data_IF_534539721238
#
_entry.id   IF_534539721238
#
_cell.length_a   1.000
_cell.length_b   1.000
_cell.length_c   1.000
_cell.angle_alpha   90.00
_cell.angle_beta   90.00
_cell.angle_gamma   90.00
#
_symmetry.space_group_name_H-M   'P 1'
#
loop_
_entity.id
_entity.type
_entity.pdbx_description
1 polymer ?
#
# COMPACT_ATOMS: atom_id res chain seq x y z
N UNK A 1 55.51 -10.80 37.05
CA UNK A 1 55.19 -10.83 38.28
C UNK A 1 54.28 -9.90 37.97
N UNK A 2 52.97 -10.76 38.81
CA UNK A 2 51.64 -10.10 39.16
C UNK A 2 50.82 -8.76 38.40
N UNK A 3 50.01 -9.21 37.62
CA UNK A 3 48.71 -10.43 38.14
C UNK A 3 47.94 -9.40 38.27
N UNK A 4 46.11 -9.20 38.15
CA UNK A 4 44.85 -9.73 38.92
C UNK A 4 43.95 -9.22 37.39
N UNK A 5 43.30 -10.53 37.55
CA UNK A 5 41.66 -10.83 37.02
C UNK A 5 40.72 -10.18 37.97
N UNK A 6 39.17 -9.80 37.41
CA UNK A 6 37.94 -10.20 38.55
C UNK A 6 37.34 -11.34 37.43
N UNK A 7 37.15 -12.66 38.36
CA UNK A 7 35.77 -13.25 37.68
C UNK A 7 34.82 -12.81 38.25
N UNK A 8 33.21 -12.57 37.75
CA UNK A 8 32.51 -12.29 37.68
C UNK A 8 31.05 -13.40 36.55
N UNK A 9 31.40 -14.37 36.79
CA UNK A 9 30.10 -15.49 35.93
C UNK A 9 29.16 -15.28 36.93
N UNK A 10 27.93 -14.75 36.28
CA UNK A 10 26.12 -14.69 36.33
C UNK A 10 25.36 -15.33 35.64
N UNK A 11 25.17 -16.31 36.91
CA UNK A 11 23.77 -17.66 36.26
C UNK A 11 23.06 -16.66 36.04
N UNK A 12 22.50 -17.14 34.82
CA UNK A 12 21.32 -16.88 34.26
C UNK A 12 20.04 -18.22 34.53
N UNK A 13 19.75 -18.07 35.94
CA UNK A 13 18.38 -19.45 35.94
C UNK A 13 17.08 -18.58 35.05
N UNK A 14 17.25 -20.11 34.27
CA UNK A 14 15.58 -20.30 33.24
C UNK A 14 14.85 -20.13 34.00
N UNK A 15 13.79 -19.29 34.31
CA UNK A 15 12.18 -19.44 35.11
C UNK A 15 11.29 -19.26 33.86
N UNK A 16 10.90 -20.96 33.76
CA UNK A 16 9.98 -21.68 33.50
C UNK A 16 8.57 -21.11 33.91
N UNK A 17 7.84 -20.50 33.25
CA UNK A 17 6.43 -20.30 33.62
C UNK A 17 5.55 -20.64 32.51
N UNK A 18 5.39 -21.82 33.06
CA UNK A 18 3.87 -22.32 32.25
C UNK A 18 3.04 -21.92 32.75
N UNK A 19 2.05 -20.78 31.58
CA UNK A 19 0.57 -21.03 31.65
C UNK A 19 -0.42 -21.82 30.91
N UNK A 20 -0.82 -22.35 31.68
CA UNK A 20 -1.99 -23.44 31.93
C UNK A 20 -3.33 -22.41 31.35
N UNK A 21 -4.37 -22.51 30.08
CA UNK A 21 -5.06 -22.00 30.36
C UNK A 21 -5.99 -22.64 30.22
N UNK A 22 -6.55 -23.24 31.37
CA UNK A 22 -8.27 -23.42 31.62
C UNK A 22 -9.15 -22.46 30.94
N UNK A 23 -9.84 -22.91 29.89
CA UNK A 23 -11.05 -22.23 29.14
C UNK A 23 -12.32 -23.38 30.02
N UNK A 24 -12.93 -22.79 30.91
CA UNK A 24 -14.73 -23.29 31.33
C UNK A 24 -15.64 -23.18 29.94
N UNK A 25 -16.40 -23.87 29.79
CA UNK A 25 -17.60 -24.43 28.94
C UNK A 25 -18.29 -23.55 29.37
N UNK A 26 -19.20 -22.34 29.15
CA UNK A 26 -20.38 -21.80 29.26
C UNK A 26 -21.61 -22.30 28.48
N UNK A 27 -22.63 -22.70 28.59
CA UNK A 27 -23.30 -23.29 27.72
C UNK A 27 -24.41 -21.80 27.43
N UNK A 28 -24.47 -21.33 26.42
CA UNK A 28 -25.72 -20.80 26.32
C UNK A 28 -26.72 -21.64 25.77
N UNK A 29 -28.00 -20.94 26.06
CA UNK A 29 -29.23 -21.51 25.78
C UNK A 29 -29.10 -21.30 23.70
N UNK A 30 -29.27 -22.62 23.07
CA UNK A 30 -29.73 -22.48 21.74
C UNK A 30 -31.73 -21.85 21.40
N UNK A 31 -31.80 -21.22 21.19
CA UNK A 31 -33.08 -20.55 20.87
C UNK A 31 -33.06 -21.37 18.92
N UNK A 32 -33.94 -21.70 18.92
CA UNK A 32 -34.89 -22.45 18.04
C UNK A 32 -35.32 -21.14 17.01
N UNK A 33 -35.01 -21.13 15.94
CA UNK A 33 -35.85 -20.42 15.35
C UNK A 33 -36.74 -21.54 14.27
N UNK A 34 -37.85 -21.53 13.98
CA UNK A 34 -38.54 -22.79 13.25
C UNK A 34 -38.02 -21.82 11.65
N UNK A 35 -37.76 -22.39 10.92
CA UNK A 35 -37.84 -21.68 9.66
C UNK A 35 -38.46 -23.13 8.95
N UNK A 36 -39.98 -22.61 8.32
CA UNK A 36 -40.41 -23.66 7.96
C UNK A 36 -39.99 -23.80 6.18
N UNK A 37 -39.44 -24.60 5.97
CA UNK A 37 -38.76 -24.91 4.88
C UNK A 37 -39.72 -25.97 3.98
N UNK A 38 -40.41 -25.64 3.06
CA UNK A 38 -41.26 -26.68 2.03
C UNK A 38 -40.30 -27.09 1.33
N UNK A 39 -39.98 -28.13 1.33
CA UNK A 39 -39.14 -28.76 -0.20
C UNK A 39 -39.91 -29.61 -1.28
N UNK A 40 -39.45 -29.61 -2.12
CA UNK A 40 -40.31 -29.85 -3.26
C UNK A 40 -38.91 -30.81 -3.98
N UNK A 41 -38.89 -31.74 -4.93
CA UNK A 41 -37.79 -31.91 -5.81
C UNK A 41 -37.75 -31.28 -7.17
N UNK A 42 -36.25 -30.60 -7.04
CA UNK A 42 -35.38 -30.70 -8.97
C UNK A 42 -35.89 -31.00 -9.78
N UNK A 43 -36.05 -29.70 -10.41
CA UNK A 43 -35.54 -29.59 -12.17
C UNK A 43 -34.76 -28.24 -12.30
N UNK A 44 -33.57 -28.22 -13.23
CA UNK A 44 -32.91 -27.31 -13.12
C UNK A 44 -32.67 -26.52 -14.76
N UNK A 45 -32.42 -25.76 -15.43
CA UNK A 45 -31.64 -25.02 -15.48
C UNK A 45 -31.62 -23.43 -15.27
N UNK A 46 -30.99 -22.72 -14.85
CA UNK A 46 -30.72 -21.48 -14.65
C UNK A 46 -31.19 -20.26 -14.49
N UNK A 47 -32.34 -19.76 -13.66
CA UNK A 47 -32.11 -18.21 -13.66
C UNK A 47 -31.67 -18.19 -11.89
N UNK A 48 -30.91 -17.25 -11.42
CA UNK A 48 -30.74 -17.21 -9.91
C UNK A 48 -31.79 -16.88 -9.59
N UNK A 49 -32.52 -17.13 -8.15
CA UNK A 49 -33.19 -17.02 -7.61
C UNK A 49 -33.44 -15.46 -6.89
N UNK A 50 -34.19 -14.65 -7.55
CA UNK A 50 -33.89 -13.31 -6.65
C UNK A 50 -34.81 -13.75 -5.29
N UNK A 51 -34.18 -13.85 -4.01
CA UNK A 51 -34.68 -13.76 -3.16
C UNK A 51 -35.35 -12.62 -2.56
N UNK A 52 -36.42 -12.55 -2.95
CA UNK A 52 -37.83 -11.25 -3.23
C UNK A 52 -38.15 -11.32 -1.42
N UNK A 53 -36.94 -10.36 -0.85
CA UNK A 53 -37.49 -10.21 0.61
C UNK A 53 -38.38 -9.11 0.99
N UNK A 54 -39.32 -9.64 0.96
CA UNK A 54 -40.25 -8.58 1.23
C UNK A 54 -40.07 -8.01 2.91
N UNK A 55 -39.51 -6.58 2.53
CA UNK A 55 -39.07 -5.97 3.99
C UNK A 55 -40.86 -5.42 4.16
N UNK A 56 -41.34 -5.74 5.36
CA UNK A 56 -42.00 -4.67 6.12
C UNK A 56 -41.65 -3.58 5.50
N UNK A 57 -43.08 -2.52 5.55
CA UNK A 57 -42.87 -1.14 5.04
C UNK A 57 -42.29 -0.18 6.58
N UNK A 58 -41.18 0.12 6.40
CA UNK A 58 -40.91 0.77 7.81
C UNK A 58 -41.69 1.97 7.10
N UNK A 59 -41.50 1.83 8.90
CA UNK A 59 -42.82 2.90 9.33
C UNK A 59 -42.32 4.89 9.04
N UNK A 60 -41.09 4.99 8.88
CA UNK A 60 -40.15 6.00 8.84
C UNK A 60 -40.04 6.24 7.50
N UNK A 61 -39.67 7.87 6.73
CA UNK A 61 -38.99 8.03 5.63
C UNK A 61 -37.77 7.75 6.17
N UNK A 62 -36.95 7.92 4.74
CA UNK A 62 -35.51 7.97 4.62
C UNK A 62 -35.23 9.28 5.42
N UNK A 63 -35.41 10.08 5.61
CA UNK A 63 -35.26 11.94 5.72
C UNK A 63 -35.09 11.53 7.74
N UNK A 64 -36.73 10.63 7.97
CA UNK A 64 -36.84 10.81 9.73
C UNK A 64 -35.42 9.38 10.36
N UNK A 65 -35.29 8.02 9.06
CA UNK A 65 -33.99 7.73 9.91
C UNK A 65 -32.59 8.18 9.39
N UNK A 66 -32.65 9.45 8.31
CA UNK A 66 -31.09 10.12 8.86
C UNK A 66 -31.36 11.33 9.84
N UNK A 67 -32.04 11.10 10.23
CA UNK A 67 -32.26 12.27 11.48
C UNK A 67 -32.11 11.11 13.21
N UNK A 68 -32.04 10.16 12.88
CA UNK A 68 -31.37 9.19 14.41
C UNK A 68 -30.28 8.91 13.58
N UNK A 69 -29.13 9.15 13.11
CA UNK A 69 -28.26 9.03 12.84
C UNK A 69 -26.96 9.53 13.98
N UNK A 70 -26.33 9.28 14.61
CA UNK A 70 -25.09 9.68 15.66
C UNK A 70 -23.79 9.48 15.36
N UNK A 71 -23.18 10.58 15.93
CA UNK A 71 -21.74 10.15 15.98
C UNK A 71 -21.67 9.33 16.74
N UNK A 72 -20.24 8.20 16.72
CA UNK A 72 -19.72 7.32 17.45
C UNK A 72 -21.10 5.47 17.54
N UNK A 73 -21.87 5.97 16.43
CA UNK A 73 -22.75 4.78 15.68
C UNK A 73 -21.90 3.46 15.21
N UNK A 74 -21.53 2.46 15.26
CA UNK A 74 -21.48 1.41 14.72
C UNK A 74 -21.62 1.23 13.44
N UNK A 75 -20.99 0.49 12.23
CA UNK A 75 -21.86 -0.50 11.49
C UNK A 75 -22.65 -1.28 11.33
N UNK A 76 -23.17 -1.68 12.77
CA UNK A 76 -24.00 -2.66 12.75
C UNK A 76 -25.19 -1.88 13.45
N UNK A 77 -25.40 -0.51 14.32
CA UNK A 77 -26.44 0.13 14.76
C UNK A 77 -27.08 1.20 12.96
N UNK A 78 -25.75 1.53 12.45
CA UNK A 78 -26.47 1.87 11.08
C UNK A 78 -26.99 1.32 10.47
N UNK A 79 -26.84 -0.09 9.73
CA UNK A 79 -27.34 -0.98 9.03
C UNK A 79 -28.62 -1.34 10.39
N UNK A 80 -28.88 -1.87 11.12
CA UNK A 80 -29.90 -2.00 11.59
C UNK A 80 -30.74 -0.58 11.72
N UNK A 81 -30.89 1.14 11.45
CA UNK A 81 -31.26 2.03 11.42
C UNK A 81 -31.67 2.04 9.84
N UNK A 82 -30.70 2.55 8.94
CA UNK A 82 -31.00 2.28 7.67
C UNK A 82 -30.98 1.21 6.44
N UNK A 83 -30.97 -0.21 7.16
CA UNK A 83 -31.56 -1.43 5.85
C UNK A 83 -29.61 -1.48 5.59
N UNK A 84 -29.43 -2.75 4.78
CA UNK A 84 -28.28 -3.08 4.38
C UNK A 84 -27.32 -2.26 2.64
N UNK A 85 -28.78 -1.53 2.01
CA UNK A 85 -28.23 -0.94 0.89
C UNK A 85 -28.63 0.32 0.88
N UNK A 86 -29.18 1.11 2.04
CA UNK A 86 -28.56 2.18 2.59
C UNK A 86 -27.12 2.65 3.38
N UNK A 87 -27.27 1.23 3.94
CA UNK A 87 -25.99 1.14 4.90
C UNK A 87 -24.36 1.35 3.61
N UNK A 88 -24.80 0.54 2.75
CA UNK A 88 -23.61 0.46 1.44
C UNK A 88 -23.70 1.96 1.05
N UNK A 89 -25.12 2.48 0.40
CA UNK A 89 -24.75 3.89 0.26
C UNK A 89 -24.39 4.79 0.68
N UNK A 90 -24.46 4.52 2.00
CA UNK A 90 -23.67 5.91 3.34
C UNK A 90 -22.37 5.45 3.26
N UNK A 91 -22.28 4.15 3.35
CA UNK A 91 -20.38 3.52 3.27
C UNK A 91 -19.68 4.02 2.45
N UNK A 92 -20.28 3.83 1.01
CA UNK A 92 -19.41 3.51 -0.55
C UNK A 92 -19.00 5.08 -0.87
N UNK A 93 -19.27 6.08 0.02
CA UNK A 93 -18.68 7.49 0.04
C UNK A 93 -18.32 8.26 -1.16
N UNK A 94 -19.02 8.37 -2.68
CA UNK A 94 -18.95 9.34 -2.87
C UNK A 94 -20.13 10.67 -2.99
N UNK A 95 -20.33 11.44 -3.64
CA UNK A 95 -21.08 12.66 -3.50
C UNK A 95 -22.64 12.66 -3.51
N UNK A 96 -23.05 11.32 -4.66
CA UNK A 96 -24.14 10.98 -5.01
C UNK A 96 -25.38 11.19 -3.90
N UNK A 97 -24.62 10.35 -2.58
CA UNK A 97 -25.67 10.34 -1.57
C UNK A 97 -26.09 11.70 -0.94
N UNK A 98 -24.99 13.01 -0.79
CA UNK A 98 -24.98 14.23 -0.31
C UNK A 98 -25.69 14.69 -1.47
N UNK A 99 -26.07 14.64 -2.78
CA UNK A 99 -26.55 15.64 -3.67
C UNK A 99 -28.12 15.14 -3.82
N UNK A 100 -28.63 13.96 -3.12
CA UNK A 100 -30.04 13.04 -3.35
C UNK A 100 -30.46 13.69 -1.90
N UNK A 101 -30.07 13.71 -0.68
CA UNK A 101 -30.29 13.96 0.45
C UNK A 101 -30.06 14.67 1.44
N UNK A 102 -29.32 15.76 0.82
CA UNK A 102 -27.94 16.57 1.87
C UNK A 102 -27.66 16.15 2.84
N UNK A 103 -27.15 14.72 3.06
CA UNK A 103 -26.75 14.57 3.95
C UNK A 103 -25.62 14.10 3.68
N UNK A 104 -24.45 14.42 4.65
CA UNK A 104 -22.98 13.35 4.15
C UNK A 104 -22.51 13.00 5.56
N UNK A 105 -21.89 11.63 5.55
CA UNK A 105 -21.49 11.26 6.82
C UNK A 105 -20.13 10.46 6.55
N UNK A 106 -19.66 10.83 7.66
CA UNK A 106 -17.84 10.58 7.70
C UNK A 106 -17.33 9.98 8.75
N UNK A 107 -16.63 8.36 8.18
CA UNK A 107 -16.54 7.53 9.16
C UNK A 107 -14.98 7.55 9.54
N UNK A 108 -14.63 6.60 10.76
CA UNK A 108 -13.17 6.45 11.07
C UNK A 108 -13.16 5.23 10.64
N UNK A 109 -12.23 5.58 9.82
CA UNK A 109 -11.49 4.58 8.27
C UNK A 109 -11.29 3.21 9.51
N UNK A 110 -10.79 3.12 10.39
CA UNK A 110 -10.13 1.75 11.30
C UNK A 110 -11.30 0.96 11.71
N UNK A 111 -12.48 1.60 12.14
CA UNK A 111 -13.37 0.85 12.52
C UNK A 111 -15.55 0.88 11.80
N UNK A 112 -15.18 2.16 11.25
CA UNK A 112 -16.73 2.14 10.52
C UNK A 112 -17.51 3.25 11.56
N UNK A 113 -16.96 3.56 12.38
CA UNK A 113 -17.66 4.41 13.49
C UNK A 113 -17.85 5.92 12.81
N UNK A 114 -18.92 6.31 12.86
CA UNK A 114 -19.42 7.74 12.57
C UNK A 114 -18.68 8.84 13.37
N UNK A 115 -17.35 9.39 12.80
CA UNK A 115 -17.25 10.64 13.25
C UNK A 115 -17.92 11.81 13.50
N UNK A 116 -18.59 12.22 12.13
CA UNK A 116 -19.36 13.87 11.83
C UNK A 116 -20.55 13.26 10.82
N UNK A 117 -21.63 14.08 10.99
CA UNK A 117 -22.85 14.01 10.01
C UNK A 117 -23.07 15.45 9.93
N UNK A 118 -23.11 15.85 8.23
CA UNK A 118 -23.56 17.05 8.09
C UNK A 118 -25.08 16.95 7.27
N UNK A 119 -25.59 17.87 7.68
CA UNK A 119 -26.72 18.21 7.29
C UNK A 119 -26.95 19.74 6.68
N UNK A 120 -27.15 19.81 4.94
CA UNK A 120 -27.11 20.84 4.21
C UNK A 120 -28.34 21.37 4.05
N UNK A 121 -28.33 22.68 2.83
CA UNK A 121 -29.76 23.12 2.84
C UNK A 121 -30.44 22.42 1.67
N UNK A 122 -30.01 21.27 1.68
CA UNK A 122 -30.97 20.02 0.85
C UNK A 122 -31.71 19.42 1.73
N UNK A 123 -31.13 19.22 2.93
CA UNK A 123 -32.01 18.64 3.53
C UNK A 123 -33.51 19.00 3.88
N UNK A 124 -34.81 17.99 4.16
CA UNK A 124 -35.94 18.66 4.76
C UNK A 124 -36.07 19.44 5.73
N UNK A 125 -36.77 20.26 5.38
CA UNK A 125 -36.65 21.31 6.69
C UNK A 125 -37.87 21.33 7.77
N UNK A 126 -38.49 20.26 7.18
CA UNK A 126 -39.80 19.74 8.18
C UNK A 126 -38.92 18.81 9.18
N UNK A 127 -38.16 18.33 8.92
CA UNK A 127 -37.26 17.01 9.87
C UNK A 127 -36.28 17.56 10.57
N UNK A 128 -36.67 17.73 12.02
CA UNK A 128 -35.26 18.20 13.04
C UNK A 128 -34.38 16.98 13.28
N UNK A 129 -32.68 17.92 13.49
CA UNK A 129 -32.34 16.81 13.82
C UNK A 129 -31.62 17.29 15.40
N UNK A 130 -31.82 16.61 16.57
CA UNK A 130 -31.10 17.50 17.33
C UNK A 130 -31.52 18.83 17.93
N UNK A 131 -33.07 19.05 17.62
CA UNK A 131 -33.76 19.80 17.87
C UNK A 131 -33.53 21.34 17.06
N UNK A 132 -32.11 21.17 15.77
CA UNK A 132 -32.24 21.83 14.66
C UNK A 132 -32.79 21.18 13.66
N UNK A 133 -33.09 22.37 12.81
CA UNK A 133 -33.99 22.36 11.11
C UNK A 133 -33.43 23.20 10.12
N UNK A 134 -33.24 22.71 9.04
CA UNK A 134 -32.40 23.64 7.60
C UNK A 134 -34.33 24.83 7.71
N UNK A 135 -33.84 25.99 7.40
CA UNK A 135 -34.48 27.72 7.55
C UNK A 135 -34.91 27.70 8.78
N UNK A 136 -34.25 26.81 10.26
CA UNK A 136 -35.32 27.44 11.26
C UNK A 136 -34.05 29.15 11.48
N UNK A 137 -34.98 30.08 12.09
CA UNK A 137 -34.51 31.34 12.72
C UNK A 137 -33.58 31.64 13.52
N UNK A 138 -32.52 32.06 13.74
CA UNK A 138 -31.58 32.04 15.22
C UNK A 138 -32.62 32.52 16.19
N UNK A 139 -33.72 32.85 16.25
CA UNK A 139 -34.32 32.73 17.37
C UNK A 139 -35.26 31.51 17.88
N UNK A 140 -35.88 31.22 16.85
CA UNK A 140 -36.31 29.40 17.60
C UNK A 140 -34.84 28.70 17.65
N UNK A 141 -34.16 29.12 16.83
CA UNK A 141 -32.69 28.14 17.05
C UNK A 141 -32.35 28.49 18.78
N UNK A 142 -31.61 29.54 19.28
CA UNK A 142 -31.76 30.04 20.37
C UNK A 142 -32.61 29.69 21.52
N UNK A 143 -34.02 29.83 21.43
CA UNK A 143 -34.92 28.93 22.27
C UNK A 143 -34.76 26.91 22.42
N UNK A 144 -34.55 26.48 20.98
CA UNK A 144 -34.43 25.24 21.29
C UNK A 144 -32.95 24.65 21.52
N UNK A 145 -31.72 25.41 21.44
CA UNK A 145 -30.52 25.20 22.18
C UNK A 145 -30.06 26.31 22.89
N UNK A 146 -30.87 26.63 24.13
CA UNK A 146 -30.08 27.76 25.37
C UNK A 146 -28.88 27.98 25.24
N UNK A 147 -27.50 26.95 25.08
CA UNK A 147 -26.76 26.80 25.19
C UNK A 147 -26.01 27.54 24.14
N UNK A 148 -26.52 28.25 22.86
CA UNK A 148 -25.77 28.27 21.55
C UNK A 148 -25.41 29.65 21.72
N UNK A 149 -23.87 29.22 21.23
CA UNK A 149 -22.60 30.33 21.51
C UNK A 149 -22.32 30.41 19.81
N UNK A 150 -21.46 31.87 19.65
CA UNK A 150 -20.53 32.13 18.56
C UNK A 150 -19.69 30.96 18.39
N UNK A 151 -19.30 30.00 16.88
CA UNK A 151 -18.20 29.23 17.27
C UNK A 151 -16.57 30.09 17.45
N UNK A 152 -15.89 29.78 18.23
CA UNK A 152 -14.45 30.41 18.42
C UNK A 152 -13.93 31.30 17.26
N UNK A 153 -13.30 32.00 17.61
CA UNK A 153 -13.07 33.17 16.57
C UNK A 153 -13.88 33.78 16.10
N UNK A 154 -15.47 33.56 16.13
CA UNK A 154 -16.11 34.41 14.92
C UNK A 154 -16.94 35.65 15.68
N UNK A 155 -16.86 36.64 14.81
CA UNK A 155 -17.35 37.83 15.29
C UNK A 155 -18.85 38.13 15.25
N UNK A 156 -19.52 37.21 15.00
CA UNK A 156 -21.30 37.39 14.81
C UNK A 156 -21.54 38.27 13.83
N UNK A 157 -20.28 38.71 12.77
CA UNK A 157 -20.79 39.24 11.71
C UNK A 157 -20.65 38.13 10.73
N UNK A 158 -21.10 37.98 9.20
CA UNK A 158 -20.89 37.50 8.37
C UNK A 158 -19.94 37.50 7.66
N UNK A 159 -19.10 35.93 7.36
CA UNK A 159 -17.91 36.02 6.75
C UNK A 159 -17.99 36.29 5.48
N UNK A 160 -17.18 36.28 4.50
CA UNK A 160 -16.87 36.83 3.11
C UNK A 160 -17.86 36.05 2.45
N UNK A 161 -18.20 34.80 2.51
CA UNK A 161 -19.21 33.86 1.99
C UNK A 161 -20.91 34.39 2.47
N UNK A 162 -21.09 34.95 3.49
CA UNK A 162 -22.04 35.21 4.13
C UNK A 162 -22.80 34.37 5.00
N UNK A 163 -22.07 34.14 5.58
CA UNK A 163 -21.93 32.99 6.59
C UNK A 163 -21.79 33.16 8.35
N UNK A 164 -22.52 32.91 9.35
CA UNK A 164 -22.32 33.11 10.32
C UNK A 164 -21.95 31.88 11.09
N UNK A 165 -21.52 31.42 11.59
CA UNK A 165 -21.19 30.13 12.67
C UNK A 165 -21.43 30.20 13.91
N UNK A 166 -21.60 29.06 14.42
CA UNK A 166 -22.08 29.20 15.97
C UNK A 166 -22.22 27.73 16.07
N UNK A 167 -21.71 27.39 17.68
CA UNK A 167 -21.55 25.78 18.38
C UNK A 167 -22.42 25.94 19.44
N UNK A 168 -22.60 24.80 19.92
CA UNK A 168 -23.15 23.95 20.64
C UNK A 168 -23.00 22.49 21.33
N UNK A 169 -22.99 22.19 22.67
CA UNK A 169 -22.39 20.86 23.15
C UNK A 169 -23.70 20.64 24.06
N UNK A 170 -24.69 20.04 23.78
CA UNK A 170 -25.98 19.74 24.04
C UNK A 170 -25.44 18.65 25.64
N UNK A 171 -25.81 18.65 27.05
CA UNK A 171 -25.04 17.60 27.51
C UNK A 171 -25.41 16.71 27.25
N UNK A 172 -27.38 16.21 27.42
CA UNK A 172 -27.77 15.20 27.48
C UNK A 172 -27.40 14.62 25.81
N UNK A 173 -26.58 14.54 24.10
CA UNK A 173 -26.25 14.51 23.48
C UNK A 173 -24.92 13.83 23.38
N UNK A 174 -23.62 14.75 24.52
CA UNK A 174 -22.15 14.16 24.10
C UNK A 174 -22.14 14.22 22.26
N UNK A 175 -22.53 15.19 21.90
CA UNK A 175 -21.94 15.73 20.32
C UNK A 175 -22.10 17.36 20.89
N UNK A 176 -20.76 17.37 19.82
CA UNK A 176 -20.95 19.05 18.86
C UNK A 176 -21.25 19.13 18.03
N UNK A 177 -22.30 20.17 17.81
CA UNK A 177 -23.20 20.67 17.01
C UNK A 177 -22.75 22.24 16.79
N UNK A 178 -22.40 21.80 14.88
CA UNK A 178 -21.65 23.18 14.60
C UNK A 178 -22.44 23.49 13.38
N UNK A 179 -22.99 24.91 13.31
CA UNK A 179 -23.94 25.53 12.82
C UNK A 179 -23.57 26.51 11.68
N UNK A 180 -23.98 26.93 10.64
CA UNK A 180 -24.21 27.67 9.81
C UNK A 180 -25.40 28.34 9.57
N UNK A 181 -25.69 29.69 9.58
CA UNK A 181 -26.39 30.79 9.62
C UNK A 181 -26.63 31.18 8.02
N UNK A 182 -27.13 31.87 7.25
CA UNK A 182 -27.21 32.39 6.03
C UNK A 182 -28.43 32.87 5.79
N UNK A 183 -28.08 34.61 5.64
CA UNK A 183 -29.39 35.69 5.62
C UNK A 183 -30.54 35.35 6.80
N UNK A 184 -30.01 35.33 8.17
CA UNK A 184 -30.97 34.91 9.32
C UNK A 184 -31.22 33.52 9.71
N UNK A 185 -31.19 32.37 8.63
CA UNK A 185 -31.66 31.38 8.80
C UNK A 185 -30.14 29.78 8.67
N UNK A 186 -31.11 29.10 9.60
CA UNK A 186 -29.86 27.74 9.12
C UNK A 186 -29.74 27.01 7.65
N UNK A 187 -28.46 27.53 7.68
CA UNK A 187 -28.23 27.00 6.28
C UNK A 187 -27.50 25.77 6.19
N UNK A 188 -27.12 25.49 7.32
CA UNK A 188 -26.39 23.96 7.53
C UNK A 188 -25.94 23.49 8.72
N UNK A 189 -26.03 22.15 9.42
CA UNK A 189 -25.19 21.99 10.23
C UNK A 189 -24.38 20.77 10.53
N UNK A 190 -23.42 20.40 11.46
CA UNK A 190 -22.66 19.03 11.37
C UNK A 190 -22.64 18.77 12.96
N UNK A 191 -23.09 17.97 12.86
CA UNK A 191 -22.88 16.53 14.85
C UNK A 191 -21.79 16.20 14.41
N UNK A 192 -21.17 16.39 15.46
CA UNK A 192 -19.52 15.83 15.44
C UNK A 192 -19.29 15.09 17.17
N UNK A 193 -18.87 13.77 17.28
CA UNK A 193 -18.66 13.56 18.16
C UNK A 193 -17.77 14.77 19.41
N UNK A 194 -17.54 14.26 20.36
CA UNK A 194 -17.51 15.83 21.76
C UNK A 194 -15.52 15.45 21.56
N UNK A 195 -15.46 14.21 21.68
CA UNK A 195 -14.15 14.56 21.60
C UNK A 195 -13.19 14.16 19.59
N UNK A 196 -13.79 14.39 19.07
CA UNK A 196 -13.50 14.52 17.51
C UNK A 196 -11.59 15.15 17.47
N UNK A 197 -11.42 16.07 18.00
CA UNK A 197 -10.28 16.73 18.23
C UNK A 197 -9.00 15.72 18.53
N UNK A 198 -9.36 14.92 19.76
CA UNK A 198 -8.46 13.99 20.64
C UNK A 198 -8.46 12.94 19.45
N UNK A 199 -9.56 12.50 18.69
CA UNK A 199 -9.73 11.27 17.53
C UNK A 199 -8.68 11.31 16.39
N UNK A 200 -8.53 12.62 15.72
CA UNK A 200 -8.07 12.92 14.66
C UNK A 200 -6.74 13.64 15.11
N UNK A 201 -6.58 13.73 16.13
CA UNK A 201 -5.09 13.81 16.96
C UNK A 201 -4.23 12.74 17.29
N UNK A 202 -4.95 11.47 17.56
CA UNK A 202 -4.59 10.11 18.08
C UNK A 202 -4.43 9.68 16.60
N UNK A 203 -5.16 9.72 15.24
CA UNK A 203 -4.99 9.22 14.30
C UNK A 203 -3.98 9.92 13.24
N UNK A 204 -3.66 11.16 13.46
CA UNK A 204 -2.73 11.52 12.82
C UNK A 204 -1.51 10.85 13.54
N UNK A 205 -1.19 10.99 14.90
CA UNK A 205 0.00 10.06 15.41
C UNK A 205 -0.06 8.29 14.77
N UNK A 206 -0.80 8.01 15.02
CA UNK A 206 -0.87 6.61 14.27
C UNK A 206 -0.37 6.42 12.98
N UNK A 207 -0.61 7.18 12.60
CA UNK A 207 -0.25 7.14 10.47
C UNK A 207 0.76 8.20 10.48
N UNK A 208 1.16 9.22 11.42
CA UNK A 208 2.41 9.53 11.27
C UNK A 208 3.72 8.24 11.79
N UNK A 209 2.97 7.54 12.63
CA UNK A 209 4.09 5.91 13.43
C UNK A 209 4.33 5.25 12.04
N UNK A 210 3.01 5.13 11.37
CA UNK A 210 2.86 3.95 10.41
C UNK A 210 3.79 4.76 9.56
N UNK A 211 3.84 5.46 8.86
CA UNK A 211 4.52 6.48 7.54
C UNK A 211 5.61 6.22 8.06
N UNK A 212 6.25 6.69 9.67
CA UNK A 212 7.85 6.83 10.02
C UNK A 212 8.27 4.94 9.78
N UNK A 213 7.31 4.02 10.22
CA UNK A 213 7.99 2.64 9.91
C UNK A 213 8.56 2.04 8.61
N UNK A 214 7.12 2.24 7.88
CA UNK A 214 7.16 2.20 6.32
C UNK A 214 8.51 3.23 5.62
N UNK A 215 8.89 4.03 6.45
CA UNK A 215 10.13 4.80 5.76
C UNK A 215 11.53 4.84 6.57
N UNK A 216 11.52 3.89 7.64
CA UNK A 216 12.15 3.26 7.60
C UNK A 216 12.96 1.87 7.48
N UNK A 217 11.59 1.11 6.95
CA UNK A 217 11.67 -0.30 6.74
C UNK A 217 12.40 0.17 5.15
N UNK A 218 11.80 1.37 4.32
CA UNK A 218 12.35 1.73 3.02
C UNK A 218 13.84 2.21 3.18
N UNK A 219 14.41 2.73 4.22
CA UNK A 219 15.68 3.34 4.34
C UNK A 219 17.01 2.13 4.84
N UNK A 220 16.27 1.20 5.27
CA UNK A 220 17.14 -0.02 6.00
C UNK A 220 17.11 -1.21 4.48
N UNK A 221 16.06 -0.97 3.68
CA UNK A 221 16.29 -1.88 2.56
C UNK A 221 17.38 -1.32 1.27
N UNK A 222 17.46 0.02 1.34
CA UNK A 222 18.33 1.15 0.79
C UNK A 222 19.98 0.62 1.26
N UNK A 223 20.05 0.30 2.45
CA UNK A 223 21.41 0.53 2.83
C UNK A 223 22.79 0.17 2.00
N UNK A 224 22.38 -1.12 1.67
CA UNK A 224 22.92 -1.71 0.67
C UNK A 224 23.65 -0.99 -0.80
N UNK A 225 23.10 0.14 -1.18
CA UNK A 225 23.24 0.97 -2.05
C UNK A 225 24.83 2.10 -1.66
N UNK A 226 24.71 2.27 -0.49
CA UNK A 226 25.93 2.94 0.03
C UNK A 226 27.45 1.82 0.35
N UNK A 227 27.14 0.34 0.27
CA UNK A 227 28.13 -0.38 0.69
C UNK A 227 28.77 -0.79 -0.83
N UNK A 228 30.40 -0.44 -0.59
CA UNK A 228 30.97 -0.23 -1.76
C UNK A 228 31.80 -2.27 -2.33
N UNK A 229 31.80 -2.70 -1.26
CA UNK A 229 32.45 -4.01 -1.56
C UNK A 229 31.35 -4.90 -1.87
N UNK A 230 31.18 -5.58 -2.68
CA UNK A 230 30.08 -6.21 -3.79
C UNK A 230 29.74 -7.35 -2.28
N UNK A 231 30.00 -7.92 -1.97
CA UNK A 231 29.89 -9.31 -0.75
C UNK A 231 29.45 -8.47 0.52
N UNK A 232 29.83 -7.41 0.91
CA UNK A 232 28.88 -6.99 2.10
C UNK A 232 27.43 -6.06 1.57
N UNK A 233 27.85 -5.54 0.05
CA UNK A 233 26.33 -5.26 -0.63
C UNK A 233 25.54 -5.89 -0.49
N UNK A 234 25.98 -7.47 -1.52
CA UNK A 234 24.80 -8.36 -1.38
C UNK A 234 24.08 -8.94 0.18
N UNK A 235 25.04 -9.13 0.93
CA UNK A 235 24.38 -9.57 2.20
C UNK A 235 23.47 -8.52 2.67
N UNK A 236 23.91 -7.32 2.76
CA UNK A 236 23.51 -6.25 3.35
C UNK A 236 21.95 -6.03 2.49
N UNK A 237 22.34 -6.10 1.31
CA UNK A 237 20.33 -5.99 0.53
C UNK A 237 19.45 -7.61 1.29
N UNK A 238 20.28 -8.41 0.98
CA UNK A 238 19.65 -9.97 1.89
C UNK A 238 19.61 -9.91 2.94
N UNK A 239 19.98 -9.28 4.28
CA UNK A 239 18.98 -8.72 5.75
C UNK A 239 17.90 -7.96 5.66
N UNK A 240 17.81 -7.25 4.50
CA UNK A 240 16.73 -5.90 4.49
C UNK A 240 16.01 -6.29 3.40
N UNK A 241 15.86 -7.30 2.30
CA UNK A 241 14.85 -7.44 1.04
C UNK A 241 13.58 -7.85 1.70
N UNK A 242 12.75 -7.34 1.05
CA UNK A 242 11.52 -7.19 2.01
C UNK A 242 10.33 -6.56 1.10
N UNK A 243 10.06 -7.66 -0.51
CA UNK A 243 9.39 -7.10 -1.24
C UNK A 243 8.38 -7.13 -1.55
N UNK A 244 7.64 -8.14 -0.61
CA UNK A 244 5.87 -7.52 -0.97
C UNK A 244 5.76 -8.74 0.21
N UNK A 245 6.46 -9.25 1.35
CA UNK A 245 5.88 -10.51 2.08
C UNK A 245 6.05 -10.35 3.16
N UNK A 246 5.91 -10.73 4.80
CA UNK A 246 6.75 -10.67 6.03
C UNK A 246 7.42 -12.00 5.52
N UNK A 247 7.86 -12.39 4.50
CA UNK A 247 8.66 -13.76 4.49
C UNK A 247 10.23 -13.28 5.26
N UNK A 248 10.60 -14.16 5.98
CA UNK A 248 12.10 -14.09 7.05
C UNK A 248 13.28 -14.03 5.89
N UNK A 249 13.70 -12.26 6.16
CA UNK A 249 14.96 -12.22 5.47
C UNK A 249 15.75 -13.50 5.40
N UNK A 250 16.07 -14.43 6.14
CA UNK A 250 16.48 -15.53 6.30
C UNK A 250 16.78 -16.45 5.12
N UNK A 251 15.80 -16.64 4.10
CA UNK A 251 15.47 -17.14 2.67
C UNK A 251 16.91 -16.43 1.77
N UNK A 252 16.90 -14.62 1.60
CA UNK A 252 17.72 -14.21 0.99
C UNK A 252 19.36 -14.11 1.58
N UNK A 253 19.10 -14.44 2.60
CA UNK A 253 20.75 -14.37 3.15
C UNK A 253 21.26 -15.89 3.32
N UNK A 254 20.25 -16.70 3.08
CA UNK A 254 20.52 -18.17 2.54
C UNK A 254 21.16 -18.26 1.17
N UNK A 255 20.21 -17.27 0.64
CA UNK A 255 20.68 -17.11 -1.15
C UNK A 255 21.97 -16.56 -1.50
N UNK A 256 22.23 -15.40 -1.08
CA UNK A 256 23.65 -14.71 -0.94
C UNK A 256 24.80 -15.58 -0.80
N UNK A 257 24.43 -15.95 0.53
CA UNK A 257 25.58 -16.92 0.81
C UNK A 257 25.66 -17.36 -0.55
N UNK A 258 25.03 -18.76 -0.68
CA UNK A 258 24.75 -19.55 -1.51
C UNK A 258 25.62 -18.99 -2.68
N UNK A 259 24.98 -17.77 -3.58
CA UNK A 259 25.81 -17.14 -4.57
C UNK A 259 27.33 -16.92 -4.41
N UNK A 260 27.34 -16.37 -3.50
CA UNK A 260 28.95 -15.64 -3.33
C UNK A 260 29.98 -16.88 -2.75
N UNK A 261 29.64 -18.79 -2.60
CA UNK A 261 29.75 -19.77 -2.44
C UNK A 261 30.33 -20.38 -3.88
N UNK A 262 29.47 -20.31 -4.87
CA UNK A 262 29.37 -21.39 -6.31
C UNK A 262 30.58 -21.21 -7.22
N UNK A 263 30.96 -19.91 -7.57
CA UNK A 263 32.39 -19.56 -8.04
C UNK A 263 32.06 -19.71 -9.49
N UNK A 264 31.04 -20.38 -9.83
CA UNK A 264 31.27 -21.27 -11.04
C UNK A 264 29.96 -20.31 -11.90
N UNK A 265 30.88 -19.20 -13.41
CA UNK A 265 30.01 -18.60 -13.88
C UNK A 265 29.02 -18.61 -15.26
N UNK A 266 28.73 -20.16 -15.03
CA UNK A 266 27.90 -20.51 -15.55
C UNK A 266 26.94 -21.18 -14.48
N UNK A 267 26.88 -21.21 -13.14
CA UNK A 267 25.26 -20.72 -12.34
C UNK A 267 25.44 -19.54 -12.22
N UNK A 268 25.71 -18.33 -12.52
CA UNK A 268 25.66 -16.97 -12.27
C UNK A 268 24.80 -16.73 -13.54
N UNK A 269 25.08 -17.08 -14.54
CA UNK A 269 24.55 -16.90 -15.74
C UNK A 269 22.40 -17.69 -15.76
N UNK A 270 22.57 -18.90 -14.99
CA UNK A 270 21.65 -19.29 -14.64
C UNK A 270 20.55 -18.67 -13.34
N UNK A 271 21.31 -17.67 -12.57
CA UNK A 271 20.67 -16.99 -11.78
C UNK A 271 20.43 -15.91 -12.41
N UNK A 272 21.43 -15.26 -13.12
CA UNK A 272 20.96 -13.81 -13.99
C UNK A 272 19.73 -13.65 -14.85
N UNK A 273 19.39 -15.18 -15.65
CA UNK A 273 18.68 -15.10 -16.52
C UNK A 273 16.78 -15.90 -15.83
N UNK A 274 16.90 -16.07 -14.52
CA UNK A 274 15.61 -16.50 -14.04
C UNK A 274 16.02 -15.93 -12.52
N UNK A 275 16.49 -14.51 -12.35
CA UNK A 275 15.94 -13.56 -11.64
C UNK A 275 14.75 -12.75 -11.60
N UNK A 276 13.95 -12.53 -10.57
CA UNK A 276 12.71 -11.90 -10.41
C UNK A 276 13.09 -11.05 -9.74
N UNK A 277 13.38 -9.90 -10.90
CA UNK A 277 13.11 -8.30 -10.47
C UNK A 277 12.67 -7.70 -9.68
N UNK A 278 11.59 -7.86 -9.34
CA UNK A 278 11.08 -7.46 -8.46
C UNK A 278 11.40 -7.47 -6.85
N UNK A 279 12.69 -8.05 -6.63
CA UNK A 279 13.50 -8.16 -5.69
C UNK A 279 14.57 -7.69 -5.39
N UNK A 280 14.89 -6.41 -6.41
CA UNK A 280 15.71 -5.54 -6.61
C UNK A 280 16.85 -6.17 -7.91
N UNK A 281 17.87 -5.12 -7.98
CA UNK A 281 18.70 -5.64 -9.15
C UNK A 281 20.23 -5.76 -8.24
N UNK A 282 20.27 -6.09 -6.95
CA UNK A 282 21.30 -6.48 -6.44
C UNK A 282 22.11 -7.70 -6.60
N UNK A 283 21.48 -8.85 -6.56
CA UNK A 283 22.03 -9.76 -7.15
C UNK A 283 22.72 -10.22 -8.54
N UNK A 284 22.35 -9.14 -9.61
CA UNK A 284 22.58 -8.58 -10.45
C UNK A 284 23.99 -8.26 -10.83
N UNK A 285 23.80 -6.67 -9.82
CA UNK A 285 24.82 -5.83 -9.43
C UNK A 285 26.10 -6.82 -9.08
N UNK A 286 25.93 -7.78 -8.07
CA UNK A 286 26.79 -8.52 -7.60
C UNK A 286 27.47 -9.29 -8.52
N UNK A 287 26.97 -9.64 -9.46
CA UNK A 287 27.22 -10.81 -10.55
C UNK A 287 28.12 -10.05 -11.78
N UNK A 288 27.89 -9.05 -12.07
CA UNK A 288 28.53 -8.03 -13.25
C UNK A 288 29.47 -7.10 -11.97
N UNK A 289 29.71 -7.37 -10.95
CA UNK A 289 31.16 -6.96 -10.46
C UNK A 289 32.38 -8.27 -10.32
N UNK A 290 32.13 -9.34 -10.54
CA UNK A 290 32.52 -10.67 -10.67
C UNK A 290 33.55 -10.24 -11.58
N UNK A 291 34.86 -10.85 -11.65
CA UNK A 291 35.90 -10.87 -12.65
C UNK A 291 35.56 -11.82 -13.59
N UNK A 292 35.04 -13.18 -13.14
CA UNK A 292 34.97 -14.52 -13.69
C UNK A 292 33.93 -14.04 -14.76
N UNK A 293 32.99 -13.12 -14.07
CA UNK A 293 31.60 -12.52 -14.73
C UNK A 293 31.76 -13.28 -16.65
N UNK A 294 31.05 -13.78 -17.27
CA UNK A 294 31.22 -13.96 -18.55
C UNK A 294 30.53 -12.94 -19.19
N UNK A 295 30.98 -12.47 -20.32
CA UNK A 295 30.40 -10.97 -21.34
C UNK A 295 28.94 -11.52 -21.99
N UNK A 296 29.00 -12.90 -22.12
CA UNK A 296 27.71 -13.55 -22.03
C UNK A 296 26.39 -13.21 -21.01
N UNK A 297 26.52 -13.56 -20.12
CA UNK A 297 26.19 -13.24 -19.06
C UNK A 297 25.89 -11.64 -18.39
N UNK A 298 26.82 -10.45 -18.96
CA UNK A 298 26.87 -9.53 -18.47
C UNK A 298 25.54 -8.79 -19.48
N UNK A 299 25.75 -9.28 -21.05
CA UNK A 299 24.77 -9.11 -21.62
C UNK A 299 23.39 -9.21 -21.92
N UNK A 300 22.97 -10.36 -21.43
CA UNK A 300 21.96 -10.97 -21.10
C UNK A 300 21.05 -10.16 -19.87
N UNK A 301 21.81 -9.63 -18.69
CA UNK A 301 21.56 -8.99 -17.63
C UNK A 301 21.28 -7.56 -18.25
N UNK A 302 22.49 -6.93 -19.25
CA UNK A 302 21.86 -5.57 -19.81
C UNK A 302 20.72 -5.37 -20.36
N UNK A 303 20.58 -6.42 -21.68
CA UNK A 303 19.09 -6.37 -22.28
C UNK A 303 17.75 -7.18 -21.40
N UNK A 304 18.14 -7.81 -20.13
CA UNK A 304 16.87 -7.92 -19.41
C UNK A 304 16.33 -7.15 -18.65
N UNK A 305 17.40 -5.65 -18.35
CA UNK A 305 16.74 -4.21 -17.83
C UNK A 305 16.32 -3.52 -18.50
N UNK A 306 16.12 -4.14 -19.49
CA UNK A 306 15.03 -3.25 -20.88
C UNK A 306 15.62 -1.66 -21.10
N UNK A 307 16.77 -1.65 -21.58
CA UNK A 307 18.12 -0.86 -22.02
C UNK A 307 17.37 0.14 -22.93
N UNK A 308 16.03 -0.18 -23.91
CA UNK A 308 15.60 0.60 -24.95
C UNK A 308 14.55 1.89 -23.88
N UNK A 309 14.01 1.51 -23.03
CA UNK A 309 13.39 1.97 -21.87
C UNK A 309 14.12 3.19 -21.45
N UNK A 310 15.66 2.95 -21.16
CA UNK A 310 16.45 4.12 -20.72
C UNK A 310 16.52 4.82 -21.67
N UNK A 311 17.12 4.23 -22.54
CA UNK A 311 17.45 5.03 -23.58
C UNK A 311 17.42 6.37 -24.31
N UNK A 312 15.68 6.88 -23.75
CA UNK A 312 15.54 8.20 -24.12
C UNK A 312 16.02 8.81 -23.07
N UNK A 313 16.67 8.88 -22.06
CA UNK A 313 18.17 9.91 -21.23
C UNK A 313 19.35 9.80 -21.39
N UNK A 314 19.46 9.29 -22.91
CA UNK A 314 20.85 8.42 -22.72
C UNK A 314 21.98 10.01 -23.24
N UNK A 315 21.52 10.70 -23.40
CA UNK A 315 22.01 12.36 -23.75
C UNK A 315 21.70 12.82 -22.85
N UNK A 316 21.25 13.04 -21.72
CA UNK A 316 20.90 13.86 -20.56
C UNK A 316 20.75 13.33 -19.20
N UNK A 317 21.65 12.68 -17.97
CA UNK A 317 20.84 11.88 -16.68
C UNK A 317 20.71 12.85 -16.36
N UNK A 318 20.67 13.69 -15.85
CA UNK A 318 19.85 14.91 -15.09
C UNK A 318 18.25 14.85 -15.14
N UNK A 319 17.89 14.66 -17.02
CA UNK A 319 16.64 14.36 -17.05
C UNK A 319 15.84 12.94 -16.90
N UNK A 320 16.62 12.56 -15.79
CA UNK A 320 16.16 11.18 -15.54
C UNK A 320 15.29 11.44 -14.20
N UNK A 321 14.12 10.63 -14.36
CA UNK A 321 13.28 10.68 -13.04
C UNK A 321 13.85 10.02 -12.19
N UNK A 322 13.78 10.55 -10.61
CA UNK A 322 14.55 9.90 -9.81
C UNK A 322 13.75 8.22 -9.29
N UNK A 323 12.90 7.83 -9.43
CA UNK A 323 12.15 6.06 -9.68
C UNK A 323 13.17 5.41 -11.01
N UNK A 324 13.46 6.00 -11.62
CA UNK A 324 14.28 5.49 -12.88
C UNK A 324 16.12 5.68 -12.75
N UNK A 325 16.45 6.34 -11.88
CA UNK A 325 18.01 6.83 -11.71
C UNK A 325 18.74 5.68 -11.63
N UNK A 326 18.28 4.65 -10.50
CA UNK A 326 19.20 3.60 -9.88
C UNK A 326 19.37 2.85 -11.34
N UNK A 327 17.99 2.14 -11.58
CA UNK A 327 18.50 1.39 -12.67
C UNK A 327 19.42 1.80 -14.53
N UNK A 328 19.24 3.35 -14.50
CA UNK A 328 19.81 4.12 -15.19
C UNK A 328 21.55 4.14 -15.12
N UNK A 329 21.78 3.84 -13.72
CA UNK A 329 23.39 3.92 -13.53
C UNK A 329 23.23 2.48 -13.05
N UNK A 330 22.96 1.78 -12.92
CA UNK A 330 23.06 0.20 -12.82
C UNK A 330 23.80 -0.28 -14.65
N UNK A 331 22.86 0.27 -15.83
CA UNK A 331 23.09 -0.06 -17.27
C UNK A 331 24.38 0.86 -17.50
N UNK A 332 24.52 1.95 -16.31
CA UNK A 332 25.83 2.85 -16.67
C UNK A 332 27.22 1.99 -16.19
N UNK A 333 27.16 1.50 -15.39
CA UNK A 333 28.34 0.21 -14.41
C UNK A 333 28.64 -0.98 -15.53
N UNK A 334 27.38 -1.60 -16.17
CA UNK A 334 26.97 -2.64 -17.09
C UNK A 334 28.29 -2.12 -18.02
N UNK A 335 27.70 -0.81 -19.11
CA UNK A 335 28.92 -0.30 -20.08
C UNK A 335 30.18 -0.20 -19.91
N UNK A 336 30.49 0.93 -18.30
CA UNK A 336 31.52 1.24 -18.16
C UNK A 336 32.54 -0.10 -18.36
N UNK A 337 31.84 -1.38 -17.82
CA UNK A 337 32.71 -2.34 -17.01
C UNK A 337 33.03 -3.24 -18.90
N UNK A 338 32.13 -3.38 -19.38
CA UNK A 338 32.49 -4.03 -20.87
C UNK A 338 33.36 -2.95 -21.78
N UNK A 339 33.10 -1.94 -21.70
CA UNK A 339 34.22 -0.60 -22.32
C UNK A 339 35.55 -0.91 -22.33
N UNK A 340 35.94 -1.11 -20.62
CA UNK A 340 37.13 -1.79 -20.05
C UNK A 340 37.26 -2.92 -20.44
N UNK A 341 37.06 -3.55 -20.94
CA UNK A 341 37.51 -4.93 -20.99
C UNK A 341 37.61 -5.85 -19.56
N UNK A 342 36.13 -5.29 -18.43
CA UNK A 342 36.67 -5.94 -18.05
C UNK A 342 36.21 -7.54 -17.72
N UNK A 343 35.55 -8.04 -18.72
CA UNK A 343 34.94 -9.40 -18.86
C UNK A 343 36.11 -9.89 -19.52
N UNK A 344 36.83 -10.86 -19.14
CA UNK A 344 37.49 -11.54 -19.99
C UNK A 344 37.15 -13.12 -20.56
N UNK A 345 35.94 -13.91 -19.52
CA UNK A 345 35.53 -14.90 -19.72
C UNK A 345 34.13 -14.88 -21.08
N UNK A 346 34.46 -15.79 -22.07
CA UNK A 346 33.66 -15.71 -23.44
C UNK A 346 33.36 -17.07 -23.56
N UNK A 347 32.94 -17.85 -22.75
CA UNK A 347 32.13 -19.60 -23.07
C UNK A 347 30.98 -19.79 -23.22
N UNK A 348 30.26 -18.49 -23.14
CA UNK A 348 28.32 -18.95 -22.37
C UNK A 348 27.89 -17.96 -24.42
N UNK A 349 27.02 -18.88 -25.10
CA UNK A 349 26.67 -18.61 -26.06
C UNK A 349 25.87 -17.01 -25.93
N UNK A 350 26.06 -16.04 -26.92
CA UNK A 350 24.76 -15.24 -26.72
C UNK A 350 24.52 -14.31 -28.34
N UNK A 351 23.16 -14.41 -28.20
CA UNK A 351 23.09 -13.49 -29.67
C UNK A 351 22.21 -11.89 -29.90
N UNK A 352 23.73 -11.27 -30.08
CA UNK A 352 22.93 -9.81 -30.16
C UNK A 352 22.52 -9.29 -31.04
N UNK A 353 22.42 -10.19 -32.45
CA UNK A 353 21.69 -9.75 -33.69
C UNK A 353 20.38 -9.74 -33.17
N UNK A 354 19.72 -10.50 -32.70
CA UNK A 354 18.41 -10.90 -32.08
C UNK A 354 18.08 -9.93 -31.18
N UNK A 355 18.43 -9.39 -30.38
CA UNK A 355 18.55 -8.73 -29.20
C UNK A 355 18.50 -7.32 -29.92
N UNK A 356 19.15 -6.92 -30.50
CA UNK A 356 19.45 -5.68 -31.33
C UNK A 356 18.34 -5.25 -32.35
N UNK A 357 17.80 -6.35 -33.39
CA UNK A 357 17.03 -6.37 -34.04
C UNK A 357 15.45 -5.81 -33.55
N UNK A 358 15.18 -5.82 -32.53
CA UNK A 358 13.83 -4.91 -32.03
C UNK A 358 14.11 -3.11 -32.21
N UNK A 359 15.49 -3.04 -31.51
CA UNK A 359 15.98 -1.72 -31.10
C UNK A 359 16.29 -1.10 -32.53
N UNK A 360 17.00 -1.69 -33.69
CA UNK A 360 17.27 -1.35 -34.83
C UNK A 360 15.98 -0.60 -35.68
N UNK A 361 15.10 -1.55 -35.42
CA UNK A 361 13.87 -1.36 -35.78
C UNK A 361 12.90 0.06 -35.14
N UNK A 362 13.15 0.64 -34.06
CA UNK A 362 12.83 1.47 -33.05
C UNK A 362 13.47 2.76 -33.93
N UNK A 363 14.94 2.54 -33.74
CA UNK A 363 15.50 4.10 -34.31
C UNK A 363 15.79 4.28 -35.82
N UNK A 364 14.67 5.48 -36.00
CA UNK A 364 14.13 6.06 -36.64
C UNK A 364 15.04 7.00 -37.38
N UNK A 365 15.57 8.03 -36.76
CA UNK A 365 16.56 9.64 -37.30
C UNK A 365 18.37 8.95 -37.34
N UNK A 366 18.78 9.24 -38.49
CA UNK A 366 20.44 9.52 -38.05
C UNK A 366 20.94 9.35 -36.73
N UNK A 367 20.30 10.99 -35.94
CA UNK A 367 20.83 11.11 -34.58
C UNK A 367 20.56 9.93 -33.38
N UNK A 368 19.32 9.39 -33.40
CA UNK A 368 19.46 8.28 -32.84
C UNK A 368 19.86 7.04 -33.19
N UNK A 369 20.39 7.10 -34.22
CA UNK A 369 21.40 6.27 -34.48
C UNK A 369 22.58 5.95 -34.23
N UNK A 370 23.39 6.94 -34.18
CA UNK A 370 24.59 7.88 -33.39
C UNK A 370 24.50 7.97 -32.39
N UNK A 371 23.52 7.91 -31.20
CA UNK A 371 23.21 8.10 -30.06
C UNK A 371 23.15 6.55 -29.74
N UNK A 372 22.66 5.48 -30.47
CA UNK A 372 22.29 4.56 -30.21
C UNK A 372 24.09 3.45 -30.12
N UNK A 373 24.83 4.12 -30.84
CA UNK A 373 26.39 3.39 -30.78
C UNK A 373 26.96 3.73 -29.85
N UNK A 374 26.81 5.04 -29.38
CA UNK A 374 27.23 5.80 -27.99
C UNK A 374 26.72 4.91 -27.01
N UNK A 375 25.84 4.64 -26.59
CA UNK A 375 24.58 4.25 -25.17
C UNK A 375 24.78 2.25 -25.64
N UNK A 376 24.82 1.95 -26.78
CA UNK A 376 24.48 0.17 -26.88
C UNK A 376 26.10 0.10 -26.46
N UNK A 377 26.63 -0.92 -25.89
CA UNK A 377 27.72 -1.34 -25.89
C UNK A 377 28.12 -2.70 -27.36
N UNK A 378 29.46 -2.05 -28.09
CA UNK A 378 29.74 -2.97 -29.05
C UNK A 378 29.55 -3.82 -29.08
N UNK A 379 29.54 -4.60 -28.22
CA UNK A 379 29.54 -6.17 -28.52
C UNK A 379 28.04 -6.70 -28.28
N UNK A 380 27.18 -5.82 -27.80
CA UNK A 380 25.46 -5.68 -27.85
C UNK A 380 24.79 -6.37 -28.86
N UNK A 381 25.21 -6.07 -30.54
CA UNK A 381 25.05 -6.56 -31.04
C UNK A 381 25.60 -7.04 -32.25
N UNK A 382 26.17 -8.35 -31.10
CA UNK A 382 27.38 -9.01 -32.02
C UNK A 382 27.18 -10.63 -31.24
N UNK A 383 26.72 -11.72 -32.72
CA UNK A 383 27.01 -13.26 -31.77
C UNK A 383 28.45 -13.52 -31.29
N UNK A 384 27.78 -14.16 -29.79
CA UNK A 384 29.15 -14.57 -29.19
C UNK A 384 28.77 -16.08 -29.07
N UNK A 385 29.93 -16.86 -29.84
CA UNK A 385 29.97 -18.23 -30.13
C UNK A 385 30.29 -18.60 -28.24
N UNK A 386 29.74 -19.91 -28.27
CA UNK A 386 29.80 -20.76 -26.86
C UNK A 386 29.14 -22.01 -26.82
N UNK A 387 28.52 -22.27 -25.19
CA UNK A 387 27.69 -23.32 -24.94
C UNK A 387 26.63 -22.42 -24.57
N UNK A 388 25.25 -22.67 -25.44
CA UNK A 388 24.22 -22.74 -25.00
C UNK A 388 23.62 -23.49 -23.32
N UNK A 389 23.62 -22.56 -22.18
CA UNK A 389 23.07 -23.24 -20.90
C UNK A 389 21.40 -22.95 -21.08
N UNK A 390 20.59 -22.38 -21.94
CA UNK A 390 19.21 -22.28 -21.78
C UNK A 390 18.50 -23.53 -21.69
N UNK A 391 18.49 -25.11 -21.73
CA UNK A 391 18.63 -26.07 -21.79
C UNK A 391 19.16 -27.35 -20.93
N UNK A 392 20.39 -26.59 -20.23
CA UNK A 392 21.11 -27.43 -19.50
C UNK A 392 20.97 -28.67 -18.66
N UNK A 393 20.66 -29.76 -18.96
CA UNK A 393 20.65 -30.55 -17.95
C UNK A 393 21.72 -30.88 -17.10
N UNK A 394 22.46 -29.86 -16.84
CA UNK A 394 23.87 -30.16 -15.92
C UNK A 394 23.23 -30.58 -14.28
N UNK A 395 23.33 -31.55 -13.62
CA UNK A 395 22.63 -31.47 -12.57
C UNK A 395 23.42 -30.14 -10.95
N UNK A 396 24.67 -29.66 -11.58
CA UNK A 396 24.87 -27.98 -10.89
C UNK A 396 23.47 -26.91 -10.93
N UNK A 397 22.85 -26.82 -11.99
CA UNK A 397 21.90 -26.44 -12.51
C UNK A 397 20.56 -26.77 -11.42
N UNK A 398 20.30 -28.01 -11.02
CA UNK A 398 19.63 -28.39 -10.32
C UNK A 398 19.21 -28.03 -8.65
N UNK A 399 20.37 -27.60 -8.10
CA UNK A 399 20.47 -27.03 -7.01
C UNK A 399 20.28 -25.18 -6.82
N UNK A 400 20.88 -24.40 -8.28
CA UNK A 400 20.86 -23.33 -8.41
C UNK A 400 18.97 -22.88 -8.70
N UNK A 401 18.15 -23.78 -9.28
CA UNK A 401 17.08 -23.57 -9.68
C UNK A 401 16.23 -23.97 -8.21
N UNK A 402 16.80 -24.61 -7.47
CA UNK A 402 15.97 -24.69 -6.35
C UNK A 402 15.96 -23.95 -5.69
N UNK A 403 17.64 -22.92 -5.42
CA UNK A 403 17.65 -22.10 -4.38
C UNK A 403 16.97 -20.65 -5.21
N UNK A 404 17.05 -20.58 -6.46
CA UNK A 404 16.17 -19.74 -7.00
C UNK A 404 14.43 -20.19 -6.89
N UNK A 405 13.84 -21.24 -6.72
CA UNK A 405 12.77 -21.55 -6.60
C UNK A 405 11.90 -21.01 -4.92
N UNK A 406 13.44 -20.81 -3.80
CA UNK A 406 12.80 -20.50 -2.73
C UNK A 406 13.17 -18.99 -2.14
N UNK A 407 13.49 -18.54 -3.37
CA UNK A 407 13.16 -16.68 -3.18
C UNK A 407 12.40 -16.27 -4.16
N UNK A 408 12.21 -16.32 -5.13
CA UNK A 408 11.63 -16.06 -6.20
C UNK A 408 10.59 -16.53 -5.83
#
# INVERSE_FOLDING_TARGET
MNGKTPRGIGELKRVSKGLAFAGSAIRAPRLMLRIGVTLQPLFWPKKSPYISVHYEAWPMSLAQQLSQLRPLMIPAEIEALLGPEEKKRALDMFSGFQRTTGVSVNFSHADGVIDSILYSAMFPRDVAVCGVQIGMTVDALRKALPDLRLADGQTGKPDEHGFIRYQVKPAALNVRIDISIKNGEVYSFSLYRVDLDEAWARRQRQEAERRAGTDRKRELANIWKSVENADEMLLSWAEHCSPWTDDPPQKFVRFARWLMTTSDPDVWHIVATSWNWDYSHAPLLWIIRQEKCDIATTLEIFFLADPIYYFRWAKDRSSVPPRNLEMFDFLAELRQRLARGFYQRSEIAFDGEEHMSYINRALQTPDDRALAESFFPLKAGQKIPGRDLKDSKDDKFGECRAMLATVN
#
